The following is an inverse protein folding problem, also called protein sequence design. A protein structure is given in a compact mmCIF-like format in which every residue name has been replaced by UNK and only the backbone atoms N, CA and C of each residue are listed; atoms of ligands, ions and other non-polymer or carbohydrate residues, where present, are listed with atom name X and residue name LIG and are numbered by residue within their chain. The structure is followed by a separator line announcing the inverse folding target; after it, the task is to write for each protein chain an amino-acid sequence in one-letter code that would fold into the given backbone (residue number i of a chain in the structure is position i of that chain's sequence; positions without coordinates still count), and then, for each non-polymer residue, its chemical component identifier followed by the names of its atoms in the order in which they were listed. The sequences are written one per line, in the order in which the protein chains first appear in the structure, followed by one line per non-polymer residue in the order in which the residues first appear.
data_IF_994604434309
#
_entry.id   IF_994604434309
#
_cell.length_a   1.000
_cell.length_b   1.000
_cell.length_c   1.000
_cell.angle_alpha   90.00
_cell.angle_beta   90.00
_cell.angle_gamma   90.00
#
_symmetry.space_group_name_H-M   'P 1'
#
loop_
_entity.id
_entity.type
_entity.pdbx_description
1 polymer ?
#
# COMPACT_ATOMS: atom_id res chain seq x y z
N UNK A 1 0.40 -29.81 -12.75
CA UNK A 1 -0.02 -28.57 -12.23
C UNK A 1 -0.58 -28.05 -14.46
N UNK A 2 -2.38 -27.75 -13.49
CA UNK A 2 -2.53 -27.21 -14.41
C UNK A 2 -3.18 -25.60 -13.86
N UNK A 3 -2.24 -24.58 -14.86
CA UNK A 3 -3.06 -23.49 -14.57
C UNK A 3 -4.28 -23.31 -15.40
N UNK A 4 -5.51 -22.57 -15.08
CA UNK A 4 -6.86 -22.51 -15.90
C UNK A 4 -6.46 -22.05 -17.07
N UNK A 5 -5.51 -21.88 -17.82
CA UNK A 5 -5.26 -21.46 -19.15
C UNK A 5 -4.25 -22.38 -19.54
N UNK A 6 -3.94 -23.26 -19.13
CA UNK A 6 -2.91 -24.14 -19.96
C UNK A 6 -1.47 -24.03 -20.22
N UNK A 7 -0.41 -24.80 -20.51
CA UNK A 7 0.25 -23.79 -21.07
C UNK A 7 0.52 -23.12 -22.27
N UNK A 8 0.39 -21.98 -22.70
CA UNK A 8 0.46 -21.11 -23.90
C UNK A 8 1.27 -21.60 -25.24
N UNK A 9 0.81 -21.32 -26.46
CA UNK A 9 1.51 -22.11 -27.40
C UNK A 9 2.65 -21.27 -27.67
N UNK A 10 3.34 -20.28 -27.08
CA UNK A 10 4.18 -19.70 -26.86
C UNK A 10 4.97 -20.11 -25.86
N UNK A 11 4.33 -21.11 -25.04
CA UNK A 11 5.48 -21.80 -24.19
C UNK A 11 5.10 -21.52 -22.80
N UNK A 12 6.13 -22.31 -21.64
CA UNK A 12 5.79 -21.98 -20.57
C UNK A 12 6.48 -21.25 -19.73
N UNK A 13 7.40 -20.74 -20.76
CA UNK A 13 8.45 -19.48 -20.50
C UNK A 13 7.53 -18.09 -20.59
N UNK A 14 6.75 -18.23 -21.17
CA UNK A 14 5.59 -16.74 -21.40
C UNK A 14 4.74 -16.57 -19.54
N UNK A 15 4.61 -17.89 -19.39
CA UNK A 15 3.96 -17.80 -17.91
C UNK A 15 4.94 -17.04 -17.02
N UNK A 16 6.05 -17.64 -16.47
CA UNK A 16 6.83 -16.87 -15.88
C UNK A 16 7.15 -15.90 -16.09
N UNK A 17 7.40 -15.02 -17.52
CA UNK A 17 7.39 -14.02 -17.45
C UNK A 17 5.87 -12.59 -17.37
N UNK A 18 4.89 -13.42 -17.04
CA UNK A 18 3.69 -13.33 -16.69
C UNK A 18 3.16 -13.05 -14.98
N UNK A 19 4.35 -13.91 -14.43
CA UNK A 19 3.66 -14.66 -13.27
C UNK A 19 4.20 -13.34 -12.06
N UNK A 20 3.30 -12.51 -10.98
CA UNK A 20 3.37 -11.84 -10.22
C UNK A 20 4.85 -12.24 -9.12
N UNK A 21 4.62 -13.43 -9.02
CA UNK A 21 5.70 -14.52 -8.00
C UNK A 21 6.70 -14.34 -8.56
N UNK A 22 6.95 -14.71 -9.49
CA UNK A 22 8.49 -14.45 -10.36
C UNK A 22 9.21 -13.22 -10.74
N UNK A 23 8.60 -12.78 -11.00
CA UNK A 23 9.08 -11.06 -11.71
C UNK A 23 8.40 -10.17 -10.64
N UNK A 24 7.77 -10.01 -10.24
CA UNK A 24 7.62 -8.84 -8.67
C UNK A 24 8.90 -8.41 -8.32
N UNK A 25 9.88 -9.26 -7.35
CA UNK A 25 10.63 -9.58 -6.83
C UNK A 25 11.35 -8.89 -7.70
N UNK A 26 11.99 -9.61 -8.37
CA UNK A 26 13.26 -9.01 -9.61
C UNK A 26 12.63 -7.22 -9.55
N UNK A 27 11.65 -7.21 -9.78
CA UNK A 27 11.44 -5.71 -10.34
C UNK A 27 11.37 -4.48 -9.24
N UNK A 28 11.26 -4.91 -8.31
CA UNK A 28 11.05 -4.41 -6.92
C UNK A 28 12.46 -4.14 -6.60
N UNK A 29 13.41 -4.94 -6.65
CA UNK A 29 14.91 -5.40 -6.31
C UNK A 29 15.70 -4.33 -7.22
N UNK A 30 15.08 -4.29 -7.94
CA UNK A 30 16.03 -3.24 -8.98
C UNK A 30 15.46 -2.10 -9.74
N UNK A 31 14.33 -1.98 -9.21
CA UNK A 31 14.20 -0.21 -8.91
C UNK A 31 13.07 0.20 -7.83
N UNK A 32 13.07 -0.42 -7.17
CA UNK A 32 12.11 0.01 -5.84
C UNK A 32 13.08 -0.09 -4.56
N UNK A 33 13.76 -0.95 -4.37
CA UNK A 33 14.74 -1.48 -3.47
C UNK A 33 15.78 -0.41 -3.10
N UNK A 34 16.44 0.75 -3.68
CA UNK A 34 17.07 1.81 -3.55
C UNK A 34 16.50 2.46 -2.73
N UNK A 35 15.15 2.44 -2.34
CA UNK A 35 14.63 3.44 -1.30
C UNK A 35 13.91 2.18 -0.40
N UNK A 36 12.95 1.38 -1.15
CA UNK A 36 11.64 0.45 -0.67
C UNK A 36 12.48 -0.59 0.13
N UNK A 37 11.93 -1.14 1.08
CA UNK A 37 12.58 -2.43 1.66
C UNK A 37 11.16 -3.27 1.64
N UNK A 38 11.21 -4.87 1.61
CA UNK A 38 10.40 -5.62 1.90
C UNK A 38 10.45 -6.85 3.24
N UNK A 39 10.44 -6.30 4.09
CA UNK A 39 10.76 -6.88 5.28
C UNK A 39 12.12 -6.85 5.48
N UNK A 40 12.49 -5.81 5.10
CA UNK A 40 14.20 -5.22 5.57
C UNK A 40 14.92 -5.66 4.51
N UNK A 41 14.45 -6.95 3.68
CA UNK A 41 15.63 -6.75 2.42
C UNK A 41 14.97 -6.61 0.84
N UNK A 42 15.48 -6.92 -0.06
CA UNK A 42 15.41 -6.25 -1.29
C UNK A 42 14.38 -6.69 -2.43
N UNK A 43 13.10 -7.32 -1.72
CA UNK A 43 11.68 -7.90 -2.33
C UNK A 43 12.93 -9.62 -2.74
N UNK A 44 14.06 -10.31 -3.02
CA UNK A 44 14.54 -11.14 -3.05
C UNK A 44 15.18 -12.20 -1.89
N UNK A 45 15.14 -11.34 -0.86
CA UNK A 45 15.90 -11.65 0.64
C UNK A 45 17.42 -11.50 0.65
N UNK A 46 17.53 -10.64 -0.23
CA UNK A 46 18.83 -10.41 -0.52
C UNK A 46 18.91 -8.83 0.66
N UNK A 47 19.91 -8.28 1.39
CA UNK A 47 20.14 -7.05 1.91
C UNK A 47 20.71 -6.11 1.17
N UNK A 48 19.91 -5.04 1.50
CA UNK A 48 20.05 -3.97 0.94
C UNK A 48 21.53 -3.07 1.72
N UNK A 49 22.08 -2.72 1.18
CA UNK A 49 24.03 -1.88 2.00
C UNK A 49 23.25 -0.40 1.64
N UNK A 50 22.41 0.19 1.10
CA UNK A 50 22.55 1.35 1.05
C UNK A 50 21.53 1.63 2.58
N UNK A 51 20.94 2.62 3.07
CA UNK A 51 20.46 2.96 3.88
C UNK A 51 18.50 3.27 3.57
N UNK A 52 17.90 2.40 4.25
CA UNK A 52 16.41 2.36 3.89
C UNK A 52 15.60 3.79 3.94
N UNK A 53 15.29 4.54 2.82
CA UNK A 53 14.92 5.80 2.86
C UNK A 53 12.99 6.26 2.25
N UNK A 54 12.44 5.15 1.80
CA UNK A 54 11.23 4.65 1.99
C UNK A 54 10.75 4.02 2.62
N UNK A 55 9.15 3.51 2.79
CA UNK A 55 8.49 2.61 3.79
C UNK A 55 8.71 1.44 3.05
N UNK A 56 8.76 0.29 4.18
CA UNK A 56 8.65 -1.01 4.13
C UNK A 56 7.58 -1.16 3.69
N UNK A 57 7.22 -2.00 2.67
CA UNK A 57 6.12 -2.26 1.48
C UNK A 57 5.65 -3.73 1.79
N UNK A 58 6.66 -4.38 3.33
CA UNK A 58 6.00 -5.87 3.17
C UNK A 58 4.26 -5.39 3.72
N UNK A 59 3.19 -6.16 3.23
CA UNK A 59 1.97 -6.14 3.76
C UNK A 59 1.33 -4.50 3.51
N UNK A 60 1.80 -4.29 2.86
CA UNK A 60 0.99 -2.53 2.59
C UNK A 60 -0.23 -2.56 2.36
N UNK A 61 -0.54 -1.61 2.44
CA UNK A 61 -2.02 -1.23 2.88
C UNK A 61 -2.79 -2.64 3.91
N UNK A 62 -2.22 -4.05 4.65
CA UNK A 62 -2.80 -4.92 5.60
C UNK A 62 -3.51 -3.90 6.76
N UNK A 63 -4.06 -4.36 7.62
CA UNK A 63 -5.01 -4.06 8.83
C UNK A 63 -3.12 -3.94 9.67
N UNK A 64 -2.16 -4.50 9.50
CA UNK A 64 -1.23 -4.69 10.42
C UNK A 64 -0.11 -3.65 9.60
N UNK A 65 -0.02 -3.18 8.53
CA UNK A 65 0.73 -2.08 8.32
C UNK A 65 0.36 -1.12 8.66
N UNK A 66 -1.21 -0.70 8.29
CA UNK A 66 -1.88 0.80 8.72
C UNK A 66 -1.79 0.92 10.02
N UNK A 67 -2.03 -0.11 10.92
CA UNK A 67 -1.93 -0.61 12.68
C UNK A 67 -0.62 0.85 12.69
N UNK A 68 0.70 -0.10 12.31
CA UNK A 68 1.97 1.10 12.54
C UNK A 68 2.14 2.18 11.95
N UNK A 69 1.47 2.44 10.82
CA UNK A 69 1.29 4.28 9.86
C UNK A 69 0.88 4.56 11.12
N UNK A 70 -0.32 4.51 12.00
CA UNK A 70 -1.35 5.47 12.67
C UNK A 70 -0.75 5.30 13.96
N UNK A 71 0.88 4.40 14.07
CA UNK A 71 1.01 4.19 15.43
C UNK A 71 1.95 5.84 15.91
N UNK A 72 1.80 6.55 17.03
CA UNK A 72 2.54 7.50 17.18
C UNK A 72 3.95 7.14 17.35
N UNK A 73 4.12 5.82 17.68
CA UNK A 73 5.53 5.64 18.00
C UNK A 73 6.00 5.13 17.37
N UNK A 74 5.70 4.99 15.81
CA UNK A 74 6.17 4.02 14.73
C UNK A 74 5.97 5.31 13.38
N UNK A 75 5.29 5.99 13.40
CA UNK A 75 4.90 6.99 11.88
C UNK A 75 6.04 7.61 11.17
N UNK A 76 6.27 7.62 12.13
CA UNK A 76 8.30 8.95 11.80
C UNK A 76 9.34 7.70 12.01
N UNK A 77 9.05 6.32 12.01
CA UNK A 77 10.24 5.71 11.61
C UNK A 77 10.46 5.39 10.35
N UNK A 78 11.97 4.52 9.86
CA UNK A 78 11.86 4.46 8.58
C UNK A 78 11.05 3.23 7.78
N UNK A 79 10.27 2.68 8.55
CA UNK A 79 9.85 2.07 8.00
C UNK A 79 8.20 2.45 7.58
N UNK A 80 7.78 3.76 7.87
CA UNK A 80 6.71 4.37 7.38
C UNK A 80 7.38 6.06 6.76
N UNK A 81 7.24 7.03 7.68
CA UNK A 81 7.73 8.23 7.06
C UNK A 81 9.03 8.65 7.55
N UNK A 82 9.91 8.25 8.20
CA UNK A 82 10.83 8.69 8.72
C UNK A 82 11.98 8.89 8.09
N UNK A 83 12.31 8.61 6.58
CA UNK A 83 13.61 8.27 5.56
C UNK A 83 13.17 9.84 4.93
N UNK A 84 11.74 9.78 4.99
CA UNK A 84 11.42 11.02 3.65
C UNK A 84 11.14 12.35 4.59
N UNK A 85 11.06 12.94 3.47
CA UNK A 85 10.32 14.50 3.52
C UNK A 85 8.88 14.64 4.08
N UNK A 86 8.04 13.58 4.29
CA UNK A 86 7.19 13.13 4.78
C UNK A 86 7.03 12.88 6.54
N UNK A 87 8.19 13.24 7.38
CA UNK A 87 8.27 12.58 8.72
C UNK A 87 7.81 14.42 9.74
N UNK A 88 7.92 15.42 8.94
CA UNK A 88 7.74 16.48 9.39
C UNK A 88 6.10 17.55 8.84
N UNK A 89 5.44 16.27 8.04
CA UNK A 89 4.02 17.17 7.33
C UNK A 89 3.14 17.07 8.79
N UNK A 90 2.13 17.75 8.18
CA UNK A 90 0.80 17.33 8.99
C UNK A 90 0.31 16.21 9.36
N UNK A 91 0.20 15.02 8.38
CA UNK A 91 -0.27 13.54 8.66
C UNK A 91 0.77 12.65 9.55
N UNK A 92 2.13 13.23 9.69
CA UNK A 92 2.86 12.87 11.10
C UNK A 92 2.45 13.34 12.54
N UNK A 93 2.15 14.63 12.25
CA UNK A 93 1.85 15.77 13.36
C UNK A 93 0.63 15.07 13.89
N UNK A 94 -0.48 15.13 12.97
CA UNK A 94 -1.50 14.30 13.59
C UNK A 94 -1.80 13.32 14.19
N UNK A 95 -1.08 12.45 13.81
CA UNK A 95 -0.77 10.87 14.67
C UNK A 95 -0.47 11.30 15.54
N UNK A 96 0.85 11.97 16.06
CA UNK A 96 1.27 12.19 17.04
C UNK A 96 1.11 13.30 17.92
N UNK A 97 0.06 13.75 18.03
CA UNK A 97 -0.52 14.84 18.70
C UNK A 97 -2.28 14.19 18.92
N UNK A 98 -3.12 14.03 17.74
CA UNK A 98 -4.24 14.02 17.47
C UNK A 98 -4.74 12.82 18.04
N UNK A 99 -4.09 11.73 17.30
CA UNK A 99 -4.36 10.10 17.57
C UNK A 99 -3.86 9.50 18.58
N UNK A 100 -2.39 10.29 19.12
CA UNK A 100 -1.77 10.14 20.66
C UNK A 100 -2.82 10.07 21.58
N UNK A 101 -3.57 11.42 21.27
CA UNK A 101 -4.62 12.03 22.58
C UNK A 101 -6.19 11.57 22.67
N UNK A 102 -5.96 10.31 21.98
CA UNK A 102 -7.54 9.31 21.47
C UNK A 102 -7.76 8.98 22.99
N UNK A 103 -9.04 8.97 23.40
CA UNK A 103 -9.68 8.18 24.55
C UNK A 103 -9.56 6.85 24.24
N UNK A 104 -10.34 5.32 24.89
CA UNK A 104 -10.46 4.12 24.54
C UNK A 104 -11.18 4.32 23.87
N UNK A 105 -12.19 5.18 23.68
CA UNK A 105 -13.39 5.15 22.42
C UNK A 105 -12.88 5.46 21.48
N UNK A 106 -12.25 6.58 21.24
CA UNK A 106 -11.92 6.52 19.76
C UNK A 106 -10.43 5.66 19.03
N UNK A 107 -10.06 5.36 19.93
CA UNK A 107 -8.83 4.06 19.45
C UNK A 107 -9.77 3.03 19.24
N UNK A 108 -10.73 2.58 19.81
CA UNK A 108 -11.50 1.39 19.50
C UNK A 108 -12.33 2.06 17.86
N UNK A 109 -12.39 3.35 17.55
CA UNK A 109 -13.28 3.61 15.85
C UNK A 109 -12.28 3.77 15.10
N UNK A 110 -10.39 4.25 15.72
CA UNK A 110 -9.42 3.92 14.78
C UNK A 110 -9.24 2.54 14.29
N UNK A 111 -9.68 1.66 15.16
CA UNK A 111 -9.35 0.57 14.56
C UNK A 111 -10.75 -0.11 13.86
N UNK A 112 -11.29 0.66 13.45
CA UNK A 112 -12.45 0.41 12.39
C UNK A 112 -12.27 0.67 11.21
N UNK A 113 -11.83 2.25 11.78
CA UNK A 113 -10.86 3.02 10.44
C UNK A 113 -9.88 2.18 9.51
N UNK A 114 -8.98 1.66 10.27
CA UNK A 114 -8.24 0.32 9.71
C UNK A 114 -8.44 -0.34 9.26
N UNK A 115 -9.87 -0.93 9.72
CA UNK A 115 -10.46 -2.16 8.58
C UNK A 115 -10.66 -1.70 7.45
N UNK A 116 -11.92 -0.14 7.70
CA UNK A 116 -12.42 0.03 6.65
C UNK A 116 -11.26 0.71 5.23
N UNK A 117 -10.09 1.21 5.67
CA UNK A 117 -9.31 1.65 5.11
C UNK A 117 -7.99 0.09 4.27
N UNK A 118 -8.23 -0.63 5.34
CA UNK A 118 -7.21 -1.79 4.61
C UNK A 118 -8.44 -2.66 3.78
N UNK A 119 -9.65 -2.43 3.68
CA UNK A 119 -10.63 -3.53 3.14
C UNK A 119 -10.95 -2.59 1.66
N UNK A 120 -10.96 -1.63 1.37
CA UNK A 120 -9.90 -0.56 0.20
C UNK A 120 -9.20 -1.49 -1.18
N UNK A 121 -8.12 -2.13 -0.08
CA UNK A 121 -7.36 -2.51 -0.99
C UNK A 121 -7.74 -3.88 -1.17
N UNK A 122 -8.57 -4.46 -0.85
CA UNK A 122 -9.41 -6.17 -1.13
C UNK A 122 -8.34 -7.14 -1.36
N UNK A 123 -7.01 -7.20 -0.71
CA UNK A 123 -6.12 -7.86 -0.22
C UNK A 123 -6.62 -9.67 -0.26
N UNK A 124 -6.26 -10.26 -0.72
CA UNK A 124 -6.43 -11.70 -0.57
C UNK A 124 -5.62 -12.59 0.83
N UNK A 125 -5.22 -11.71 1.43
CA UNK A 125 -4.96 -11.88 2.95
C UNK A 125 -5.78 -12.04 3.86
N UNK A 126 -6.22 -10.45 3.47
CA UNK A 126 -7.28 -9.96 4.59
C UNK A 126 -8.65 -10.90 4.00
N UNK A 127 -9.39 -10.88 3.28
CA UNK A 127 -10.49 -11.19 2.95
C UNK A 127 -11.23 -12.50 4.18
N UNK A 128 -10.62 -13.08 4.58
CA UNK A 128 -11.34 -13.67 6.45
C UNK A 128 -11.38 -12.62 6.65
N UNK A 129 -10.48 -12.10 7.68
CA UNK A 129 -11.13 -10.84 8.51
C UNK A 129 -12.18 -9.71 7.79
N UNK A 130 -11.94 -9.85 6.46
CA UNK A 130 -12.85 -8.32 6.15
C UNK A 130 -14.25 -9.38 5.85
N UNK A 131 -14.00 -10.48 5.83
CA UNK A 131 -15.72 -11.23 5.80
C UNK A 131 -16.20 -10.90 7.11
N UNK A 132 -15.32 -11.22 8.07
CA UNK A 132 -15.67 -11.35 9.41
C UNK A 132 -15.93 -9.79 9.91
N UNK A 133 -15.24 -9.16 9.96
CA UNK A 133 -15.34 -7.54 10.51
C UNK A 133 -15.93 -7.13 9.38
N UNK A 134 -16.94 -7.02 8.42
CA UNK A 134 -17.82 -6.77 8.02
C UNK A 134 -18.67 -5.77 8.43
N UNK A 135 -19.75 -5.58 9.27
CA UNK A 135 -19.97 -4.43 9.78
C UNK A 135 -19.04 -3.60 10.75
N UNK A 136 -18.16 -3.79 11.27
CA UNK A 136 -16.79 -2.90 11.62
C UNK A 136 -15.69 -1.93 10.39
N UNK A 137 -15.93 -3.02 8.85
CA UNK A 137 -15.83 -1.77 7.51
C UNK A 137 -16.82 -0.68 7.77
N UNK A 138 -18.09 -1.45 7.52
CA UNK A 138 -19.05 -0.14 7.14
C UNK A 138 -19.23 0.66 8.16
N UNK A 139 -19.05 0.85 9.34
CA UNK A 139 -18.38 1.88 10.45
C UNK A 139 -17.67 2.23 10.03
N UNK A 140 -16.52 2.04 10.25
CA UNK A 140 -15.04 2.82 9.78
C UNK A 140 -15.05 3.52 8.65
N UNK A 141 -16.36 3.07 7.35
CA UNK A 141 -15.81 3.99 6.11
C UNK A 141 -16.83 5.42 6.75
N UNK A 142 -17.66 5.33 7.65
CA UNK A 142 -18.37 6.34 8.21
C UNK A 142 -17.75 7.29 9.06
N UNK A 143 -16.81 6.74 9.94
CA UNK A 143 -16.19 7.44 10.83
C UNK A 143 -14.43 8.13 9.99
N UNK A 144 -14.04 7.54 8.97
CA UNK A 144 -13.29 8.27 7.93
C UNK A 144 -13.98 9.58 7.84
N UNK A 145 -15.45 9.93 7.27
CA UNK A 145 -15.98 11.54 7.47
C UNK A 145 -16.16 11.99 8.82
N UNK A 146 -15.93 11.26 9.90
CA UNK A 146 -16.75 12.23 11.25
C UNK A 146 -15.65 13.08 11.73
N UNK A 147 -16.44 13.97 12.47
CA UNK A 147 -15.32 15.22 13.33
C UNK A 147 -14.20 14.21 14.65
N UNK A 148 -14.60 12.96 14.76
CA UNK A 148 -14.16 12.79 16.01
C UNK A 148 -12.24 11.85 15.08
N UNK A 149 -12.64 11.29 13.65
CA UNK A 149 -11.49 10.66 13.56
C UNK A 149 -10.69 12.16 12.35
N UNK A 150 -11.19 12.58 11.72
CA UNK A 150 -10.85 13.98 10.68
C UNK A 150 -10.04 13.83 9.91
N UNK A 151 -10.36 12.11 8.90
CA UNK A 151 -9.75 11.72 8.29
C UNK A 151 -9.36 12.39 6.94
N UNK A 152 -11.31 12.98 6.93
CA UNK A 152 -11.66 13.87 5.26
C UNK A 152 -10.75 14.90 5.90
N UNK A 153 -10.49 15.80 6.27
CA UNK A 153 -10.19 17.62 7.10
C UNK A 153 -9.22 17.42 5.76
N UNK A 154 -8.24 16.79 5.27
CA UNK A 154 -7.53 16.72 4.33
C UNK A 154 -7.18 15.40 3.36
N UNK A 155 -7.57 14.71 3.33
CA UNK A 155 -8.07 13.19 2.46
C UNK A 155 -9.11 13.33 1.74
N UNK A 156 -8.97 12.89 0.73
CA UNK A 156 -10.19 12.75 -0.19
C UNK A 156 -10.67 11.38 0.31
N UNK A 157 -12.01 10.28 0.42
CA UNK A 157 -12.93 9.24 0.67
C UNK A 157 -13.91 9.20 -0.25
N UNK A 158 -13.77 8.31 -1.28
CA UNK A 158 -14.86 7.83 -2.10
C UNK A 158 -15.50 9.04 -2.44
N UNK A 159 -15.90 10.27 -1.46
CA UNK A 159 -16.85 11.44 -2.08
C UNK A 159 -15.68 11.97 -2.50
N UNK A 160 -15.96 13.09 -3.68
CA UNK A 160 -15.03 13.70 -5.09
C UNK A 160 -14.90 14.90 -3.57
N UNK A 161 -13.53 15.39 -3.72
CA UNK A 161 -13.80 16.92 -3.19
C UNK A 161 -12.38 17.68 -4.01
N UNK A 162 -12.49 18.63 -4.40
CA UNK A 162 -11.67 19.87 -4.62
C UNK A 162 -10.55 20.55 -3.67
N UNK A 163 -10.81 20.02 -2.59
CA UNK A 163 -9.90 20.99 -1.10
C UNK A 163 -9.58 20.05 -0.44
N UNK A 164 -9.31 18.70 -1.30
CA UNK A 164 -8.33 17.43 -0.81
C UNK A 164 -6.97 18.02 -0.97
N UNK A 165 -6.17 17.78 0.41
CA UNK A 165 -4.61 18.64 0.44
C UNK A 165 -3.82 17.17 0.67
N UNK A 166 -4.61 16.09 1.07
CA UNK A 166 -3.81 14.61 0.82
C UNK A 166 -3.97 13.65 -0.14
N UNK A 167 -3.22 12.60 -0.36
CA UNK A 167 -3.46 12.00 -1.10
C UNK A 167 -5.16 11.23 -1.31
N UNK A 168 -5.47 10.94 -2.09
CA UNK A 168 -6.90 10.27 -2.23
C UNK A 168 -7.11 9.01 -1.81
N UNK A 169 -7.44 8.67 -0.69
CA UNK A 169 -7.51 7.32 -0.24
C UNK A 169 -8.83 6.26 -0.61
N UNK A 170 -9.40 6.80 -1.67
CA UNK A 170 -10.27 5.70 -2.41
C UNK A 170 -9.87 4.89 -2.65
N UNK A 171 -10.08 3.41 -2.55
CA UNK A 171 -9.30 2.31 -3.17
C UNK A 171 -8.13 1.97 -2.75
N UNK A 172 -7.39 3.13 -1.53
CA UNK A 172 -6.11 2.65 -1.59
C UNK A 172 -5.76 0.84 -1.04
N UNK A 173 -4.31 1.24 -2.07
CA UNK A 173 -3.98 0.04 -1.47
C UNK A 173 -4.22 -1.00 -3.07
N UNK A 174 -5.24 -0.95 -3.30
CA UNK A 174 -6.15 -1.51 -4.66
C UNK A 174 -5.02 -1.19 -5.59
N UNK A 175 -5.17 -2.45 -6.47
CA UNK A 175 -4.82 -2.28 -8.10
C UNK A 175 -4.21 -1.44 -8.57
N UNK A 176 -5.14 -0.90 -9.22
CA UNK A 176 -5.55 0.76 -9.61
C UNK A 176 -4.96 1.58 -8.56
N UNK A 177 -4.84 1.88 -7.29
CA UNK A 177 -4.20 2.44 -6.62
C UNK A 177 -2.49 2.74 -6.74
N UNK A 178 -2.30 1.30 -6.47
CA UNK A 178 -0.75 1.17 -7.01
C UNK A 178 -0.30 1.46 -7.98
N UNK A 179 -0.68 0.95 -9.20
CA UNK A 179 -0.40 1.09 -10.53
C UNK A 179 -0.13 2.98 -10.62
N UNK A 180 -1.57 3.48 -10.18
CA UNK A 180 -1.53 5.13 -10.10
C UNK A 180 -0.24 5.75 -9.33
N UNK A 181 0.33 5.42 -8.03
CA UNK A 181 1.24 5.55 -7.56
C UNK A 181 2.50 5.14 -7.89
N UNK A 182 2.74 4.64 -8.32
CA UNK A 182 4.05 3.60 -9.09
C UNK A 182 4.27 4.64 -10.78
N UNK A 183 3.29 4.74 -11.57
CA UNK A 183 3.01 4.89 -12.65
C UNK A 183 2.96 6.79 -12.48
N UNK A 184 2.61 7.66 -11.33
CA UNK A 184 3.16 8.92 -11.04
C UNK A 184 2.32 9.24 -10.03
N UNK A 185 3.14 9.20 -9.09
CA UNK A 185 3.39 9.69 -7.33
C UNK A 185 2.94 11.86 -7.54
N UNK A 186 3.44 11.78 -8.89
CA UNK A 186 3.11 13.65 -8.67
C UNK A 186 1.83 13.68 -9.11
N UNK A 187 0.87 12.76 -9.75
CA UNK A 187 -0.54 13.24 -10.02
C UNK A 187 -1.38 13.80 -8.81
N UNK A 188 -2.16 14.91 -9.27
CA UNK A 188 -3.19 15.42 -8.04
C UNK A 188 -3.66 14.18 -7.01
N UNK A 189 -4.05 13.14 -7.33
CA UNK A 189 -5.17 12.33 -6.89
C UNK A 189 -3.65 12.12 -5.91
N UNK A 190 -2.79 11.85 -5.99
CA UNK A 190 -1.62 11.24 -4.72
C UNK A 190 -0.77 12.66 -4.20
N UNK A 191 0.56 13.14 -4.19
CA UNK A 191 1.23 13.83 -3.80
C UNK A 191 1.95 15.15 -4.42
N UNK A 192 1.28 14.98 -6.04
CA UNK A 192 1.06 16.12 -6.35
C UNK A 192 2.75 16.67 -6.44
N UNK A 193 3.02 18.18 -6.12
CA UNK A 193 3.82 18.51 -6.10
C UNK A 193 4.64 18.25 -4.88
N UNK A 194 4.45 17.76 -3.93
CA UNK A 194 4.40 17.34 -2.26
C UNK A 194 4.99 15.95 -2.31
N UNK A 195 4.95 15.42 -3.83
CA UNK A 195 5.88 13.91 -3.75
C UNK A 195 7.50 14.51 -3.14
N UNK A 196 7.88 13.39 -2.58
CA UNK A 196 8.90 13.37 -1.95
C UNK A 196 10.41 13.45 -3.64
N UNK A 197 10.58 11.78 -3.70
CA UNK A 197 11.74 12.08 -4.58
C UNK A 197 11.17 10.31 -5.43
N UNK A 198 9.72 9.81 -5.44
CA UNK A 198 9.74 8.97 -6.12
C UNK A 198 9.72 9.07 -7.00
N UNK A 199 10.60 8.30 -7.91
CA UNK A 199 10.32 8.45 -9.78
C UNK A 199 8.76 8.66 -10.02
N UNK A 200 8.33 8.97 -11.31
CA UNK A 200 7.00 8.81 -11.94
C UNK A 200 7.42 7.55 -13.19
N UNK A 201 7.36 6.16 -12.67
CA UNK A 201 8.04 5.18 -13.15
C UNK A 201 7.15 5.13 -14.67
N UNK A 202 6.06 4.98 -14.78
CA UNK A 202 5.11 5.10 -15.82
C UNK A 202 4.92 6.60 -16.56
N UNK A 203 4.73 8.15 -16.03
CA UNK A 203 5.35 9.06 -16.83
C UNK A 203 6.41 9.25 -17.47
N UNK A 204 7.32 8.83 -16.62
CA UNK A 204 8.84 8.83 -17.37
C UNK A 204 9.70 7.79 -17.95
N UNK A 205 8.15 6.90 -18.45
CA UNK A 205 8.86 5.64 -19.40
C UNK A 205 9.85 4.83 -18.80
N UNK A 206 10.31 5.22 -17.64
CA UNK A 206 11.32 4.08 -16.95
C UNK A 206 10.74 2.49 -17.03
N UNK A 207 8.92 2.12 -16.38
CA UNK A 207 9.10 1.27 -16.81
C UNK A 207 7.70 0.76 -17.75
N UNK A 208 7.52 -0.01 -18.31
CA UNK A 208 5.88 -0.13 -18.88
C UNK A 208 4.75 -0.30 -18.35
N UNK A 209 3.53 -0.59 -18.55
CA UNK A 209 2.55 -0.91 -17.61
C UNK A 209 2.14 -2.22 -17.47
N UNK A 210 2.99 -3.33 -18.31
CA UNK A 210 3.16 -4.66 -17.18
C UNK A 210 3.99 -4.90 -16.15
N UNK A 211 5.16 -3.93 -15.85
CA UNK A 211 6.26 -4.17 -15.31
C UNK A 211 5.62 -3.24 -13.71
N UNK A 212 4.80 -2.34 -14.22
CA UNK A 212 4.28 -1.79 -13.09
C UNK A 212 2.85 -2.63 -12.25
N UNK A 213 2.00 -3.61 -13.25
CA UNK A 213 1.10 -4.33 -12.89
C UNK A 213 1.75 -5.43 -12.16
N UNK A 214 2.66 -6.25 -12.73
CA UNK A 214 3.42 -7.24 -11.63
C UNK A 214 3.96 -6.93 -10.19
N UNK A 215 4.80 -5.59 -10.48
CA UNK A 215 4.94 -5.04 -9.02
C UNK A 215 3.83 -4.95 -7.99
N UNK A 216 2.76 -4.31 -8.47
CA UNK A 216 1.31 -3.95 -7.86
C UNK A 216 1.03 -5.23 -7.51
N UNK A 217 0.96 -6.46 -8.42
CA UNK A 217 0.03 -7.23 -8.08
C UNK A 217 0.80 -8.29 -7.44
N UNK A 218 2.25 -8.86 -7.07
CA UNK A 218 2.99 -9.19 -6.21
C UNK A 218 3.22 -8.28 -4.74
N UNK A 219 3.17 -7.11 -4.82
CA UNK A 219 2.95 -5.97 -3.26
C UNK A 219 1.27 -6.27 -2.58
N UNK A 220 0.66 -7.18 -3.58
CA UNK A 220 -0.58 -7.27 -2.74
C UNK A 220 -1.03 -8.70 -2.53
N UNK A 221 -0.01 -9.62 -3.13
CA UNK A 221 0.07 -11.23 -2.83
C UNK A 221 -0.93 -11.79 -4.21
N UNK A 222 -1.22 -11.08 -5.31
CA UNK A 222 -2.05 -11.59 -5.96
C UNK A 222 -1.21 -12.20 -7.16
N UNK A 223 -1.29 -13.30 -7.12
CA UNK A 223 -0.66 -14.32 -8.03
C UNK A 223 -1.41 -15.70 -8.06
N UNK A 224 -1.43 -16.76 -9.06
CA UNK A 224 -1.44 -17.96 -9.08
C UNK A 224 -1.25 -18.77 -8.18
N UNK A 225 -2.01 -19.59 -7.20
CA UNK A 225 -1.50 -20.29 -6.53
C UNK A 225 -2.18 -21.53 -6.86
N UNK A 226 -1.29 -22.87 -7.11
CA UNK A 226 -2.56 -24.40 -7.21
C UNK A 226 -2.54 -24.30 -5.95
N UNK A 227 -4.21 -25.06 -5.59
CA UNK A 227 -4.62 -25.45 -4.59
C UNK A 227 -4.03 -26.76 -3.71
N UNK A 228 -3.83 -26.88 -2.74
CA UNK A 228 -2.71 -27.77 -2.27
C UNK A 228 -1.36 -27.41 -1.43
N UNK A 229 -1.01 -26.29 -2.14
CA UNK A 229 0.20 -26.06 -2.09
C UNK A 229 0.49 -24.79 -0.58
N UNK A 230 0.39 -25.35 0.49
CA UNK A 230 0.71 -23.70 1.43
C UNK A 230 2.10 -23.23 1.41
N UNK A 231 2.01 -22.05 0.25
CA UNK A 231 3.23 -21.48 0.62
C UNK A 231 3.49 -20.77 2.34
N UNK A 232 4.85 -21.32 2.63
CA UNK A 232 5.12 -20.63 4.23
C UNK A 232 6.23 -19.43 4.28
#
# INVERSE_FOLDING_TARGET
AKSPTGIPPTGAVELLRNDPLTQGPKLFARNCASCHRYDGHDGTGLAVKDPQSGSDLQGFASRNWLTGLLDPAKVDTTNYFGGTKFKDTKMVKFVKKDIAAHSAAEKEQLKKVIFALSAEAGLKSQREADRRDAAAIVEGRKLMESDAMRCTECHQFRTPTDDATAPDLTGYGSREWLVGIIANPKHERFYGQRNDRMPAFGADQVLDAKAIGLIADWLRGDWYEPEGVVSR
#
